data_IF_877269869101
#
_entry.id   IF_877269869101
#
_cell.length_a   1.000
_cell.length_b   1.000
_cell.length_c   1.000
_cell.angle_alpha   90.00
_cell.angle_beta   90.00
_cell.angle_gamma   90.00
#
_symmetry.space_group_name_H-M   'P 1'
#
loop_
_entity.id
_entity.type
_entity.pdbx_description
1 polymer ?
#
# COMPACT_ATOMS: atom_id res chain seq x y z
N UNK A 1 -28.18 10.72 4.57
CA UNK A 1 -27.00 10.84 4.15
C UNK A 1 -26.11 9.05 4.47
N UNK A 2 -25.62 8.03 3.69
CA UNK A 2 -25.31 7.16 3.60
C UNK A 2 -23.66 7.42 4.26
N UNK A 3 -23.62 5.94 5.42
CA UNK A 3 -22.27 6.33 5.90
C UNK A 3 -21.23 5.73 4.54
N UNK A 4 -20.19 5.91 5.10
CA UNK A 4 -18.81 5.41 4.04
C UNK A 4 -18.90 4.05 3.72
N UNK A 5 -19.06 3.49 2.67
CA UNK A 5 -18.88 2.06 2.73
C UNK A 5 -17.39 1.63 2.89
N UNK A 6 -17.31 0.80 3.21
CA UNK A 6 -16.19 -0.02 3.95
C UNK A 6 -15.34 -0.61 2.57
N UNK A 7 -14.53 -0.50 2.55
CA UNK A 7 -13.18 -0.24 1.21
C UNK A 7 -13.33 -2.02 1.35
N UNK A 8 -13.27 -2.66 -0.25
CA UNK A 8 -12.55 -4.13 -0.43
C UNK A 8 -10.62 -3.98 0.12
N UNK A 9 -10.76 -5.14 0.78
CA UNK A 9 -9.26 -4.84 1.42
C UNK A 9 -8.68 -5.83 1.00
N UNK A 10 -7.19 -5.49 0.63
CA UNK A 10 -6.35 -6.57 0.65
C UNK A 10 -6.48 -7.93 0.98
N UNK A 11 -6.25 -9.23 0.93
CA UNK A 11 -6.34 -10.14 1.51
C UNK A 11 -4.68 -10.68 1.59
N UNK A 12 -4.80 -11.50 2.63
CA UNK A 12 -3.19 -12.43 2.88
C UNK A 12 -2.78 -12.88 1.69
N UNK A 13 -4.17 -13.62 0.92
CA UNK A 13 -3.29 -14.59 -0.31
C UNK A 13 -2.99 -13.27 -1.83
N UNK A 14 -3.71 -12.74 -1.88
CA UNK A 14 -3.45 -11.42 -2.51
C UNK A 14 -2.32 -10.69 -3.01
N UNK A 15 -2.05 -10.71 -1.33
CA UNK A 15 -0.82 -9.85 -0.87
C UNK A 15 0.60 -11.09 -1.38
N UNK A 16 0.35 -12.48 -0.79
CA UNK A 16 1.14 -13.53 -1.54
C UNK A 16 1.52 -13.45 -2.89
N UNK A 17 0.13 -13.21 -3.97
CA UNK A 17 -0.05 -13.33 -5.08
C UNK A 17 0.67 -11.94 -5.80
N UNK A 18 0.68 -10.44 -4.90
CA UNK A 18 1.23 -9.73 -5.66
C UNK A 18 2.59 -9.96 -5.54
N UNK A 19 3.35 -10.36 -4.45
CA UNK A 19 4.69 -10.56 -4.52
C UNK A 19 5.40 -11.62 -5.74
N UNK A 20 4.43 -12.68 -5.19
CA UNK A 20 5.12 -13.61 -6.12
C UNK A 20 5.12 -12.64 -7.46
N UNK A 21 4.26 -12.38 -8.19
CA UNK A 21 4.48 -11.91 -9.55
C UNK A 21 5.40 -10.50 -9.81
N UNK A 22 5.50 -9.95 -8.24
CA UNK A 22 6.69 -9.21 -8.79
C UNK A 22 8.13 -9.83 -8.46
N UNK A 23 8.28 -10.98 -8.15
CA UNK A 23 9.45 -11.69 -8.40
C UNK A 23 9.91 -12.40 -9.66
N UNK A 24 8.67 -12.59 -10.00
CA UNK A 24 8.81 -13.33 -11.70
C UNK A 24 9.10 -12.27 -12.12
N UNK A 25 8.84 -11.09 -12.18
CA UNK A 25 8.75 -10.12 -13.61
C UNK A 25 10.26 -9.25 -13.13
N UNK A 26 10.55 -9.31 -12.03
CA UNK A 26 11.75 -8.52 -11.40
C UNK A 26 12.90 -9.15 -11.00
N UNK A 27 12.77 -10.42 -10.35
CA UNK A 27 13.50 -11.40 -9.73
C UNK A 27 13.34 -10.76 -8.13
N UNK A 28 14.80 -11.56 -7.52
CA UNK A 28 14.97 -11.22 -6.32
C UNK A 28 14.40 -12.87 -5.49
N UNK A 29 14.97 -12.71 -4.13
CA UNK A 29 14.99 -13.93 -3.54
C UNK A 29 13.35 -13.73 -3.45
N UNK A 30 13.20 -15.24 -3.23
CA UNK A 30 11.72 -15.86 -2.54
C UNK A 30 11.43 -16.01 -1.07
N UNK A 31 10.54 -16.11 -0.46
CA UNK A 31 10.09 -16.26 0.57
C UNK A 31 9.24 -15.56 1.31
N UNK A 32 8.45 -15.93 2.39
CA UNK A 32 8.42 -15.57 3.45
C UNK A 32 8.85 -15.09 4.75
N UNK A 33 9.43 -14.14 5.28
CA UNK A 33 10.54 -14.27 6.18
C UNK A 33 9.65 -14.05 7.58
N UNK A 34 8.36 -13.75 7.65
CA UNK A 34 7.12 -13.36 9.07
C UNK A 34 5.84 -13.70 8.55
N UNK A 35 5.51 -14.24 8.87
CA UNK A 35 3.97 -14.20 8.07
C UNK A 35 3.19 -13.29 9.14
N UNK A 36 3.72 -13.37 10.73
CA UNK A 36 3.30 -12.05 11.69
C UNK A 36 2.85 -10.95 11.36
N UNK A 37 4.07 -10.14 10.55
CA UNK A 37 4.96 -9.27 10.33
C UNK A 37 3.90 -9.15 9.12
N UNK A 38 3.73 -9.55 7.91
CA UNK A 38 2.71 -9.09 7.02
C UNK A 38 1.35 -9.17 7.39
N UNK A 39 0.87 -9.84 8.46
CA UNK A 39 -0.38 -9.91 8.71
C UNK A 39 -0.68 -8.24 9.73
N UNK A 40 0.16 -8.47 10.39
CA UNK A 40 0.13 -7.07 11.02
C UNK A 40 0.42 -6.19 9.78
N UNK A 41 1.06 -5.45 8.98
CA UNK A 41 0.93 -4.68 7.75
C UNK A 41 -0.77 -4.96 7.31
N UNK A 42 -0.95 -5.83 6.74
CA UNK A 42 -2.18 -6.05 5.88
C UNK A 42 -3.43 -5.58 7.28
N UNK A 43 -3.37 -5.69 8.83
CA UNK A 43 -4.42 -5.02 9.30
C UNK A 43 -4.23 -3.62 9.69
N UNK A 44 -3.40 -3.01 9.36
CA UNK A 44 -3.16 -1.55 9.44
C UNK A 44 -4.27 -0.57 9.11
N UNK A 45 -4.14 -0.82 7.91
CA UNK A 45 -5.17 0.06 7.38
C UNK A 45 -7.00 -0.53 7.75
N UNK A 46 -7.07 -1.29 8.07
CA UNK A 46 -8.49 -2.03 8.38
C UNK A 46 -8.77 -1.31 9.39
N UNK A 47 -7.69 -1.52 10.79
CA UNK A 47 -7.93 -0.81 11.90
C UNK A 47 -7.90 0.47 11.86
N UNK A 48 -6.60 1.21 11.12
CA UNK A 48 -7.18 2.93 11.02
C UNK A 48 -8.30 2.95 10.51
N UNK A 49 -9.12 2.44 9.45
CA UNK A 49 -10.71 2.49 9.28
C UNK A 49 -11.59 2.63 10.00
N UNK A 50 -11.15 1.85 11.25
CA UNK A 50 -12.05 1.50 11.76
C UNK A 50 -12.25 2.33 12.96
N UNK A 51 -11.16 2.75 13.71
CA UNK A 51 -10.50 3.46 14.63
C UNK A 51 -10.16 4.96 14.23
N UNK A 52 -10.04 5.25 13.12
CA UNK A 52 -9.74 6.92 12.55
C UNK A 52 -10.95 6.84 11.90
N UNK A 53 -10.82 8.45 11.61
CA UNK A 53 -11.04 9.16 10.17
C UNK A 53 -10.39 9.32 9.32
N UNK A 54 -10.16 8.52 8.48
CA UNK A 54 -9.77 7.92 7.08
C UNK A 54 -10.28 8.01 5.62
N UNK A 55 -9.78 8.65 4.90
CA UNK A 55 -10.06 9.11 2.85
C UNK A 55 -9.41 7.43 2.64
N UNK A 56 -9.33 7.01 1.49
CA UNK A 56 -8.61 6.56 0.78
C UNK A 56 -7.58 6.49 0.45
N UNK A 57 -6.85 7.59 0.26
CA UNK A 57 -5.07 7.89 0.72
C UNK A 57 -4.85 7.63 1.73
N UNK A 58 -5.58 7.62 2.83
CA UNK A 58 -4.78 7.42 4.21
C UNK A 58 -4.84 5.79 4.31
N UNK A 59 -6.09 5.20 3.64
CA UNK A 59 -5.67 3.81 3.64
C UNK A 59 -4.55 3.05 2.91
N UNK A 60 -4.26 3.79 1.86
CA UNK A 60 -3.55 3.05 0.52
C UNK A 60 -1.97 3.35 0.99
N UNK A 61 -2.09 4.65 2.33
CA UNK A 61 -0.80 4.91 2.49
C UNK A 61 -0.32 3.96 3.68
N UNK A 62 -1.19 3.64 4.64
CA UNK A 62 -1.31 2.37 5.78
C UNK A 62 -0.56 1.49 5.54
N UNK A 63 -1.22 0.66 4.34
CA UNK A 63 -0.78 -0.49 3.72
C UNK A 63 0.37 -0.32 2.85
N UNK A 64 1.29 0.63 2.32
CA UNK A 64 2.66 1.13 1.93
C UNK A 64 3.62 1.01 3.09
N UNK A 65 2.87 1.83 4.15
CA UNK A 65 3.66 2.21 5.29
C UNK A 65 4.26 1.10 5.86
N UNK A 66 2.94 -0.13 6.15
CA UNK A 66 3.34 -1.29 6.87
C UNK A 66 3.84 -2.64 6.25
N UNK A 67 4.06 -2.22 4.98
CA UNK A 67 4.58 -3.16 4.52
C UNK A 67 6.51 -2.88 4.12
N UNK A 68 6.39 -1.79 3.82
CA UNK A 68 8.04 -1.03 4.03
C UNK A 68 8.42 -1.39 5.21
N UNK A 69 7.92 -1.05 6.09
CA UNK A 69 8.65 -1.28 7.61
C UNK A 69 8.72 -2.33 7.88
N UNK A 70 7.69 -2.94 7.79
CA UNK A 70 7.66 -4.83 8.56
C UNK A 70 8.46 -5.89 8.11
N UNK A 71 9.03 -5.69 7.29
CA UNK A 71 10.25 -5.97 5.90
C UNK A 71 9.65 -8.02 6.22
N UNK A 72 8.12 -8.23 5.69
CA UNK A 72 7.80 -9.59 5.78
C UNK A 72 8.26 -10.33 5.27
N UNK A 73 8.94 -10.05 3.79
CA UNK A 73 9.42 -11.21 2.85
C UNK A 73 10.95 -11.13 3.05
N UNK A 74 11.65 -12.23 2.60
CA UNK A 74 12.98 -12.23 2.47
C UNK A 74 13.45 -11.35 1.79
N UNK A 75 12.88 -10.65 0.71
CA UNK A 75 13.31 -9.71 -0.63
C UNK A 75 11.99 -8.87 -1.40
N UNK A 76 11.91 -7.88 -1.79
CA UNK A 76 11.11 -7.46 -2.42
C UNK A 76 9.87 -6.35 -1.77
N UNK A 77 10.19 -6.16 -0.37
CA UNK A 77 9.43 -5.37 0.40
C UNK A 77 8.83 -3.95 0.20
N UNK A 78 9.73 -2.99 -0.34
CA UNK A 78 9.79 -2.09 -1.28
C UNK A 78 8.36 -2.30 -2.24
N UNK A 79 8.77 -3.28 -3.16
CA UNK A 79 8.13 -3.32 -3.94
C UNK A 79 6.91 -3.83 -4.15
N UNK A 80 6.49 -4.28 -2.95
CA UNK A 80 5.57 -5.27 -2.89
C UNK A 80 4.78 -4.03 -1.82
N UNK A 81 4.99 -3.12 -1.33
CA UNK A 81 4.44 -1.96 -0.30
C UNK A 81 3.42 -0.98 -1.94
N UNK A 82 4.42 -0.23 -2.58
CA UNK A 82 3.88 0.19 -3.38
C UNK A 82 2.72 -0.02 -4.04
N UNK A 83 3.06 -1.98 -4.98
CA UNK A 83 2.36 -2.68 -5.92
C UNK A 83 0.73 -2.71 -4.75
N UNK A 84 1.45 -2.98 -4.07
CA UNK A 84 -0.24 -3.39 -2.78
C UNK A 84 -1.03 -2.21 -2.99
N UNK A 85 -0.47 -0.77 -2.46
CA UNK A 85 -1.15 0.30 -2.42
C UNK A 85 -1.73 0.68 -3.72
N UNK A 86 -1.46 0.53 -4.85
CA UNK A 86 -1.57 0.70 -6.05
C UNK A 86 -2.81 -0.61 -5.91
N UNK A 87 -2.77 -1.83 -5.86
CA UNK A 87 -3.63 -3.01 -6.26
C UNK A 87 -5.20 -2.32 -5.25
N UNK A 88 -4.92 -2.03 -3.85
CA UNK A 88 -5.75 -1.47 -3.18
C UNK A 88 -6.51 -0.52 -3.85
N UNK A 89 -6.06 0.47 -4.15
CA UNK A 89 -6.73 1.74 -4.81
C UNK A 89 -7.62 1.05 -6.30
N UNK A 90 -6.64 0.33 -6.88
CA UNK A 90 -7.53 -0.16 -8.25
C UNK A 90 -8.80 -1.36 -8.02
N UNK A 91 -8.54 -1.93 -6.67
CA UNK A 91 -9.55 -2.77 -6.17
C UNK A 91 -11.10 -2.04 -5.85
N UNK A 92 -11.03 -0.71 -5.73
CA UNK A 92 -11.86 0.21 -5.24
C UNK A 92 -12.10 1.27 -5.96
N UNK A 93 -12.08 1.10 -7.70
CA UNK A 93 -12.14 2.04 -8.38
C UNK A 93 -11.51 2.76 -8.94
N UNK A 94 -10.09 2.95 -7.87
CA UNK A 94 -9.18 4.10 -8.39
C UNK A 94 -8.21 3.62 -8.83
N UNK A 95 -8.03 4.25 -9.98
CA UNK A 95 -6.62 3.71 -11.32
C UNK A 95 -5.83 4.76 -11.07
N UNK A 96 -4.99 5.19 -9.88
CA UNK A 96 -3.80 5.80 -9.29
C UNK A 96 -3.02 5.60 -10.53
N UNK A 97 -2.25 6.54 -11.06
CA UNK A 97 -1.40 6.30 -11.90
C UNK A 97 -0.25 7.68 -11.78
N UNK A 98 0.77 7.58 -10.99
CA UNK A 98 1.54 8.69 -10.45
C UNK A 98 2.72 8.54 -11.35
N UNK A 99 3.54 9.82 -11.19
CA UNK A 99 4.81 9.33 -12.24
C UNK A 99 5.69 8.41 -11.25
N UNK A 100 6.29 7.61 -11.93
CA UNK A 100 7.31 6.62 -12.02
C UNK A 100 8.23 7.33 -11.20
N UNK A 101 9.06 8.51 -11.45
CA UNK A 101 10.08 8.89 -10.71
C UNK A 101 9.18 9.30 -8.85
N UNK A 102 9.17 10.06 -9.19
CA UNK A 102 8.01 10.56 -7.90
C UNK A 102 7.67 9.31 -7.07
N UNK A 103 6.93 8.17 -7.75
CA UNK A 103 6.56 6.84 -7.11
C UNK A 103 8.09 6.10 -6.51
N UNK A 104 9.12 6.22 -7.05
CA UNK A 104 10.20 5.59 -6.50
C UNK A 104 11.03 6.26 -5.64
N UNK A 105 11.15 7.39 -5.41
CA UNK A 105 11.30 8.44 -4.51
C UNK A 105 10.84 8.49 -3.19
N UNK A 106 9.30 8.28 -3.11
CA UNK A 106 8.17 8.15 -2.20
C UNK A 106 8.41 6.98 -1.61
N UNK A 107 8.40 5.72 -2.46
CA UNK A 107 8.60 4.49 -1.55
C UNK A 107 9.80 4.17 -0.93
N UNK A 108 11.07 4.86 -1.54
CA UNK A 108 12.37 4.81 -1.18
C UNK A 108 12.42 5.52 0.36
N UNK A 109 11.73 6.86 0.32
CA UNK A 109 12.02 7.48 1.28
C UNK A 109 11.25 7.56 2.72
N UNK A 110 9.96 6.10 2.30
CA UNK A 110 9.00 5.89 3.40
C UNK A 110 10.07 4.53 4.00
N UNK A 111 10.70 3.99 3.37
CA UNK A 111 11.38 3.00 3.92
C UNK A 111 12.28 3.48 4.81
N UNK A 112 13.02 4.41 4.37
CA UNK A 112 14.09 5.42 4.67
C UNK A 112 13.88 5.82 5.88
N UNK A 113 12.59 5.82 6.27
CA UNK A 113 12.23 6.92 7.65
C UNK A 113 12.02 8.56 6.92
N UNK A 114 12.33 8.93 5.91
CA UNK A 114 12.31 10.26 5.42
C UNK A 114 11.29 11.12 5.10
N UNK A 115 10.01 9.99 4.78
CA UNK A 115 9.18 10.29 4.29
C UNK A 115 7.81 9.22 5.31
N UNK A 116 6.86 10.27 5.80
CA UNK A 116 5.89 9.81 6.77
C UNK A 116 4.57 9.26 5.95
N UNK A 117 3.95 8.57 6.41
CA UNK A 117 2.58 7.68 6.47
C UNK A 117 1.56 9.01 6.31
N UNK A 118 1.90 10.13 6.31
CA UNK A 118 1.10 11.22 6.15
C UNK A 118 1.77 11.72 5.11
N UNK A 119 2.77 11.67 4.78
CA UNK A 119 3.40 12.54 4.15
C UNK A 119 2.66 12.17 2.82
N UNK A 120 3.38 10.93 3.00
CA UNK A 120 2.71 9.10 1.36
C UNK A 120 1.07 9.83 1.24
N UNK A 121 -0.04 9.81 2.21
CA UNK A 121 -1.56 10.08 1.61
C UNK A 121 -1.72 11.31 1.32
N UNK A 122 -0.68 12.20 1.61
CA UNK A 122 -0.94 13.57 1.08
C UNK A 122 -0.31 13.58 -0.28
N UNK A 123 0.62 12.68 -0.72
CA UNK A 123 1.51 12.82 -2.19
C UNK A 123 -0.03 12.05 -3.05
N UNK A 124 -0.62 10.67 -2.64
CA UNK A 124 -1.59 10.14 -2.84
C UNK A 124 -2.70 10.95 -3.35
N UNK A 125 -3.35 11.84 -2.46
CA UNK A 125 -4.02 12.79 -2.30
C UNK A 125 -4.14 13.54 -3.75
N UNK A 126 -2.78 14.55 -3.87
CA UNK A 126 -2.54 15.26 -4.38
C UNK A 126 -2.12 14.94 -5.66
N UNK A 127 -1.87 13.82 -6.40
CA UNK A 127 -2.12 13.11 -7.44
C UNK A 127 -3.21 12.36 -7.50
N UNK A 128 -4.44 12.29 -7.05
CA UNK A 128 -5.86 11.44 -7.45
C UNK A 128 -5.93 12.10 -8.81
N UNK A 129 -6.60 10.80 -9.29
CA UNK A 129 -7.50 10.94 -10.74
C UNK A 129 -8.16 11.30 -10.49
N UNK A 130 -8.52 12.76 -11.55
CA UNK A 130 -9.21 13.42 -11.97
C UNK A 130 -10.44 13.36 -12.10
N UNK A 131 -10.91 12.14 -12.52
CA UNK A 131 -12.44 11.91 -12.54
C UNK A 131 -12.55 11.03 -12.06
N UNK A 132 -12.49 10.87 -10.42
CA UNK A 132 -12.01 9.86 -9.38
C UNK A 132 -12.87 10.99 -7.89
N UNK A 133 -13.88 10.90 -7.29
CA UNK A 133 -14.29 11.60 -6.62
C UNK A 133 -13.28 11.14 -5.32
N UNK A 134 -12.88 12.01 -4.74
CA UNK A 134 -12.19 11.58 -3.55
C UNK A 134 -13.03 11.15 -2.01
#
# INVERSE_FOLDING_TARGET
>A
MSEPKEPLWITYEQAIAIHSRQLRRFGGAPGLRDEGMLRSALERPVNKWRYEQSDMADLAAAYAFGLAKNHAFVDGNKRIAFMTMMGFLLKNGIAFGPDPAQSTAMILGLAAGEVSEQSLARWVRDNWPSEVPK
#
